data_IF_056114014551
#
_entry.id   IF_056114014551
#
_cell.length_a   1.000
_cell.length_b   1.000
_cell.length_c   1.000
_cell.angle_alpha   90.00
_cell.angle_beta   90.00
_cell.angle_gamma   90.00
#
_symmetry.space_group_name_H-M   'P 1'
#
loop_
_entity.id
_entity.type
_entity.pdbx_description
1 polymer ?
#
# COMPACT_ATOMS: atom_id res chain seq x y z
N UNK A 1 12.95 8.99 -15.71
CA UNK A 1 12.23 8.98 -17.16
C UNK A 1 12.61 8.00 -18.03
N UNK A 2 11.40 7.48 -18.89
CA UNK A 2 11.29 6.14 -19.58
C UNK A 2 11.99 6.36 -20.89
N UNK A 3 12.64 7.24 -21.50
CA UNK A 3 13.09 7.14 -23.09
C UNK A 3 12.01 7.44 -24.04
N UNK A 4 10.69 6.92 -23.79
CA UNK A 4 9.57 6.82 -24.59
C UNK A 4 8.64 8.08 -24.51
N UNK A 5 8.42 8.56 -25.80
CA UNK A 5 6.93 9.17 -25.62
C UNK A 5 5.64 9.30 -25.04
N UNK A 6 4.87 9.88 -24.70
CA UNK A 6 3.81 10.02 -23.46
C UNK A 6 2.87 9.13 -24.17
N UNK A 7 2.83 9.20 -25.81
CA UNK A 7 1.60 8.27 -26.97
C UNK A 7 2.19 6.61 -26.40
N UNK A 8 3.40 6.64 -26.83
CA UNK A 8 4.12 5.04 -26.73
C UNK A 8 3.85 4.63 -25.29
N UNK A 9 4.22 5.41 -24.54
CA UNK A 9 3.86 4.68 -22.68
C UNK A 9 2.04 4.04 -23.06
N UNK A 10 1.79 5.52 -22.96
CA UNK A 10 0.07 5.17 -22.94
C UNK A 10 -0.62 3.81 -23.69
N UNK A 11 -0.18 3.94 -25.38
CA UNK A 11 -1.05 2.67 -25.44
C UNK A 11 -0.23 1.37 -25.57
N UNK A 12 0.94 1.44 -25.27
CA UNK A 12 1.52 0.00 -24.69
C UNK A 12 1.35 -0.82 -23.41
N UNK A 13 0.81 0.83 -22.68
CA UNK A 13 0.08 0.18 -21.26
C UNK A 13 -1.67 -0.13 -21.38
N UNK A 14 -2.15 0.63 -22.00
CA UNK A 14 -3.13 -0.04 -22.51
C UNK A 14 -3.26 -1.68 -22.75
N UNK A 15 -2.52 -1.30 -24.20
CA UNK A 15 -2.29 -2.53 -24.54
C UNK A 15 -2.70 -3.94 -23.63
N UNK A 16 -1.35 -3.84 -22.68
CA UNK A 16 -1.20 -4.81 -21.65
C UNK A 16 -2.11 -5.28 -20.55
N UNK A 17 -2.70 -4.01 -19.99
CA UNK A 17 -3.24 -3.86 -19.13
C UNK A 17 -4.26 -3.10 -19.04
N UNK A 18 -5.21 -2.76 -20.05
CA UNK A 18 -6.83 -2.34 -20.78
C UNK A 18 -6.81 -1.17 -19.93
N UNK A 19 -5.79 -0.17 -19.52
CA UNK A 19 -6.38 1.26 -18.87
C UNK A 19 -4.78 2.07 -18.87
N UNK A 20 -5.04 3.37 -18.87
CA UNK A 20 -4.34 4.12 -19.40
C UNK A 20 -3.28 4.63 -18.12
N UNK A 21 -1.97 4.99 -18.31
CA UNK A 21 -1.34 5.37 -16.67
C UNK A 21 -1.88 5.63 -15.87
N UNK A 22 -2.31 6.71 -16.03
CA UNK A 22 -3.18 7.79 -15.18
C UNK A 22 -4.20 6.94 -14.56
N UNK A 23 -5.00 6.40 -15.35
CA UNK A 23 -6.25 5.59 -14.62
C UNK A 23 -5.35 4.37 -13.63
N UNK A 24 -4.19 3.67 -14.32
CA UNK A 24 -3.48 2.88 -13.28
C UNK A 24 -3.22 3.26 -11.75
N UNK A 25 -2.45 4.71 -12.39
CA UNK A 25 -1.86 5.79 -10.64
C UNK A 25 -3.01 5.56 -9.97
N UNK A 26 -4.29 6.43 -10.50
CA UNK A 26 -5.36 6.57 -9.73
C UNK A 26 -5.57 5.76 -8.87
N UNK A 27 -6.38 4.00 -9.40
CA UNK A 27 -6.23 2.74 -8.98
C UNK A 27 -5.04 2.31 -8.08
N UNK A 28 -3.83 2.35 -8.23
CA UNK A 28 -3.08 1.77 -7.23
C UNK A 28 -3.02 3.02 -6.16
N UNK A 29 -3.05 4.47 -6.34
CA UNK A 29 -3.49 5.32 -4.89
C UNK A 29 -4.64 5.04 -4.07
N UNK A 30 -5.75 4.56 -4.86
CA UNK A 30 -7.03 4.20 -4.11
C UNK A 30 -7.06 3.23 -3.53
N UNK A 31 -6.33 1.65 -3.95
CA UNK A 31 -5.89 0.68 -3.17
C UNK A 31 -5.02 1.04 -1.88
N UNK A 32 -3.90 1.75 -1.67
CA UNK A 32 -2.72 2.25 -0.87
C UNK A 32 -3.73 2.59 0.03
N UNK A 33 -4.45 3.89 -0.26
CA UNK A 33 -5.41 4.48 0.58
C UNK A 33 -6.26 3.59 1.38
N UNK A 34 -6.94 2.36 0.86
CA UNK A 34 -8.22 1.32 1.77
C UNK A 34 -7.34 0.68 2.26
N UNK A 35 -5.77 -0.05 1.76
CA UNK A 35 -4.93 -0.40 2.88
C UNK A 35 -4.93 0.23 4.08
N UNK A 36 -4.50 1.45 4.19
CA UNK A 36 -4.45 2.43 5.32
C UNK A 36 -5.45 2.40 5.94
N UNK A 37 -6.91 3.47 5.60
CA UNK A 37 -7.95 3.25 5.88
C UNK A 37 -8.28 1.87 6.56
N UNK A 38 -8.24 0.54 6.75
CA UNK A 38 -8.77 -0.33 7.01
C UNK A 38 -8.04 -0.80 8.37
N UNK A 39 -6.60 -0.38 8.42
CA UNK A 39 -5.51 -1.13 8.99
C UNK A 39 -4.87 -0.31 10.08
N UNK A 40 -5.37 1.28 10.43
CA UNK A 40 -4.75 2.58 10.93
C UNK A 40 -5.96 3.13 11.66
N UNK A 41 -5.50 3.97 12.51
CA UNK A 41 -6.08 5.14 13.38
C UNK A 41 -5.81 6.25 12.73
N UNK A 42 -5.17 6.74 11.94
CA UNK A 42 -4.48 8.07 11.75
C UNK A 42 -5.97 9.01 10.89
N UNK A 43 -5.93 10.07 11.21
CA UNK A 43 -6.48 10.70 10.29
C UNK A 43 -6.94 11.14 9.32
N UNK A 44 -7.87 11.09 8.11
CA UNK A 44 -8.48 11.31 7.09
C UNK A 44 -6.97 11.91 6.25
N UNK A 45 -7.10 13.50 6.73
CA UNK A 45 -5.95 13.99 6.21
C UNK A 45 -4.80 13.44 5.90
N UNK A 46 -4.20 12.77 6.46
CA UNK A 46 -2.50 11.93 6.98
C UNK A 46 -2.33 10.72 6.14
N UNK A 47 -3.80 10.32 5.68
CA UNK A 47 -3.66 9.09 5.19
C UNK A 47 -4.10 9.64 3.44
N UNK A 48 -4.78 10.49 3.00
CA UNK A 48 -4.70 11.06 1.71
C UNK A 48 -3.29 11.31 1.74
N UNK A 49 -2.26 12.07 2.18
CA UNK A 49 -1.21 12.46 1.93
C UNK A 49 -0.15 11.39 1.91
N UNK A 50 0.04 10.39 2.15
CA UNK A 50 0.52 9.05 2.73
C UNK A 50 -0.14 8.11 1.75
N UNK A 51 -1.34 8.40 0.93
CA UNK A 51 -1.83 7.67 -0.17
C UNK A 51 -0.77 8.09 -1.89
N UNK A 52 -0.82 9.45 -1.26
CA UNK A 52 -0.04 9.74 -2.70
C UNK A 52 -1.23 11.10 -3.40
N UNK A 53 -1.77 11.23 -2.39
CA UNK A 53 -3.13 12.70 -3.23
C UNK A 53 -2.38 14.12 -2.62
N UNK A 54 -2.86 14.64 -3.54
CA UNK A 54 -2.52 16.34 -3.27
C UNK A 54 -3.54 17.06 -2.92
N UNK A 55 -4.65 16.24 -2.46
CA UNK A 55 -5.66 17.10 -1.70
C UNK A 55 -6.41 15.62 -1.03
N UNK A 56 -6.86 16.53 0.04
CA UNK A 56 -8.16 15.05 0.95
C UNK A 56 -9.72 15.46 0.09
N UNK A 57 -9.75 16.59 -0.90
CA UNK A 57 -11.04 16.70 -1.97
C UNK A 57 -11.25 15.02 -2.95
N UNK A 58 -9.49 15.37 -3.57
CA UNK A 58 -9.38 14.69 -4.48
C UNK A 58 -9.62 12.91 -4.09
N UNK A 59 -8.96 12.66 -3.07
CA UNK A 59 -8.96 11.31 -2.28
C UNK A 59 -9.87 10.81 -2.10
N UNK A 60 -11.17 11.37 -1.34
CA UNK A 60 -12.69 11.58 -1.02
C UNK A 60 -12.95 11.14 -2.26
N UNK A 61 -12.97 11.60 -3.26
CA UNK A 61 -13.70 11.61 -4.61
C UNK A 61 -13.25 10.20 -5.19
N UNK A 62 -11.97 10.37 -5.40
CA UNK A 62 -11.59 8.87 -6.01
C UNK A 62 -11.86 7.52 -5.33
N UNK A 63 -11.19 7.89 -4.07
CA UNK A 63 -11.99 6.36 -2.93
C UNK A 63 -13.56 6.25 -2.99
N UNK A 64 -14.15 7.20 -3.09
CA UNK A 64 -15.94 7.00 -3.52
C UNK A 64 -16.17 6.20 -4.85
N UNK A 65 -15.45 6.64 -5.75
CA UNK A 65 -15.21 6.53 -7.06
C UNK A 65 -15.09 5.31 -7.12
N UNK A 66 -14.01 4.72 -6.78
CA UNK A 66 -13.41 3.39 -6.98
C UNK A 66 -13.89 2.66 -6.29
N UNK A 67 -14.32 2.59 -4.99
CA UNK A 67 -15.11 1.75 -3.77
C UNK A 67 -16.60 1.72 -3.64
N UNK A 68 -17.32 2.63 -4.19
CA UNK A 68 -18.67 2.99 -3.88
C UNK A 68 -19.08 3.34 -2.73
N UNK A 69 -17.76 3.68 -1.93
CA UNK A 69 -18.27 3.61 -0.31
C UNK A 69 -17.19 5.16 0.23
N UNK A 70 -17.61 5.67 1.17
CA UNK A 70 -16.77 7.11 1.67
C UNK A 70 -15.77 6.14 2.57
N UNK A 71 -14.50 6.97 2.46
CA UNK A 71 -13.58 6.74 3.56
C UNK A 71 -13.72 6.50 4.91
N UNK A 72 -14.84 7.00 5.64
CA UNK A 72 -15.03 6.62 6.48
C UNK A 72 -15.91 5.26 6.50
N UNK A 73 -16.83 5.10 5.73
CA UNK A 73 -17.79 3.58 5.81
C UNK A 73 -16.60 2.54 5.97
N UNK A 74 -15.10 2.70 5.13
CA UNK A 74 -14.64 2.07 4.45
C UNK A 74 -14.23 1.41 5.76
N UNK A 75 -13.60 2.86 6.85
CA UNK A 75 -12.97 2.29 8.08
C UNK A 75 -13.99 1.91 9.17
N UNK A 76 -15.24 1.81 8.98
CA UNK A 76 -16.18 1.48 10.12
C UNK A 76 -16.72 0.17 9.70
N UNK A 77 -16.36 -0.67 8.11
CA UNK A 77 -16.37 -1.66 7.48
C UNK A 77 -15.22 -2.68 8.13
N UNK A 78 -13.73 -2.13 7.96
CA UNK A 78 -12.55 -2.52 8.53
C UNK A 78 -13.11 -2.75 10.29
N UNK A 79 -13.39 -3.93 10.43
CA UNK A 79 -13.48 -4.66 11.68
C UNK A 79 -12.12 -5.30 12.07
N UNK A 80 -11.39 -4.56 12.63
CA UNK A 80 -9.65 -4.74 12.79
C UNK A 80 -9.39 -3.49 14.03
N UNK A 81 -8.82 -3.65 15.60
CA UNK A 81 -7.81 -2.93 16.29
C UNK A 81 -6.90 -2.07 15.82
N UNK A 82 -7.12 -1.01 15.70
CA UNK A 82 -5.83 -0.38 15.33
C UNK A 82 -4.82 -0.16 15.61
N UNK A 83 -3.94 0.04 14.39
CA UNK A 83 -2.71 -0.21 15.57
C UNK A 83 -2.27 1.19 16.30
N UNK A 84 -1.23 1.06 17.08
CA UNK A 84 -0.55 1.91 18.27
C UNK A 84 -0.01 3.11 17.32
N UNK A 85 0.18 4.59 17.83
CA UNK A 85 0.46 5.49 17.06
C UNK A 85 1.95 5.48 16.71
N UNK A 86 2.40 5.49 15.56
CA UNK A 86 3.66 5.24 14.50
C UNK A 86 4.10 3.78 14.51
N UNK A 87 2.51 2.98 14.58
CA UNK A 87 2.87 1.71 14.04
C UNK A 87 1.74 1.31 12.58
N UNK A 88 1.95 1.14 11.52
CA UNK A 88 1.68 0.33 10.76
C UNK A 88 1.13 -0.93 10.89
N UNK A 89 -0.13 -1.62 10.90
CA UNK A 89 -0.34 -2.90 10.69
C UNK A 89 -0.92 -2.80 9.33
N UNK A 90 0.03 -3.86 8.68
CA UNK A 90 -0.73 -3.65 6.98
C UNK A 90 -1.40 -5.27 6.58
N UNK A 91 -2.46 -5.48 5.91
CA UNK A 91 -2.79 -6.77 5.27
C UNK A 91 -2.14 -7.01 3.76
N UNK A 92 -1.22 -7.32 3.60
CA UNK A 92 -0.33 -7.57 2.15
C UNK A 92 -1.21 -8.45 1.03
N UNK A 93 -1.20 -8.04 -0.26
CA UNK A 93 -1.53 -9.21 -0.67
C UNK A 93 -0.37 -10.20 -0.95
N UNK A 94 -0.72 -11.41 -1.12
CA UNK A 94 0.74 -12.81 -1.59
C UNK A 94 0.22 -13.31 -2.79
N UNK A 95 0.74 -14.14 -3.71
CA UNK A 95 1.05 -14.63 -4.40
C UNK A 95 1.00 -16.45 -3.94
N UNK A 96 -0.11 -17.12 -4.35
CA UNK A 96 0.01 -18.63 -3.64
C UNK A 96 1.04 -19.42 -4.80
N UNK A 97 1.58 -20.72 -4.20
CA UNK A 97 1.80 -20.88 -2.78
C UNK A 97 2.59 -20.02 -2.07
N UNK A 98 2.14 -19.58 -0.76
CA UNK A 98 3.88 -19.43 -0.21
C UNK A 98 4.00 -20.25 1.17
N UNK A 99 5.16 -20.01 1.42
CA UNK A 99 5.51 -21.25 2.15
C UNK A 99 6.76 -20.19 3.14
N UNK A 100 5.20 -20.08 4.12
CA UNK A 100 6.18 -18.65 5.39
C UNK A 100 7.60 -19.36 6.18
N UNK A 101 7.11 -20.67 6.52
CA UNK A 101 8.50 -21.38 7.12
C UNK A 101 9.75 -21.30 6.28
N UNK A 102 9.80 -21.75 5.03
CA UNK A 102 10.75 -21.80 4.19
C UNK A 102 11.74 -20.06 3.81
N UNK A 103 10.51 -19.46 3.87
CA UNK A 103 10.72 -17.75 3.34
C UNK A 103 11.81 -16.57 4.59
N UNK A 104 10.76 -17.30 6.10
CA UNK A 104 11.28 -16.80 7.43
C UNK A 104 12.69 -17.35 7.65
N UNK A 105 12.69 -18.74 7.19
CA UNK A 105 13.97 -19.64 7.40
C UNK A 105 14.95 -19.15 7.07
N UNK A 106 14.76 -18.80 5.44
CA UNK A 106 15.85 -17.61 4.63
C UNK A 106 16.44 -16.42 5.14
N UNK A 107 15.38 -15.45 5.54
CA UNK A 107 15.64 -14.28 6.08
C UNK A 107 16.26 -14.13 7.17
N UNK A 108 16.15 -15.26 8.35
CA UNK A 108 16.73 -15.23 9.49
C UNK A 108 18.12 -15.57 9.18
N UNK A 109 18.00 -16.92 8.58
CA UNK A 109 19.65 -17.24 7.78
C UNK A 109 20.82 -16.35 6.66
N UNK A 110 20.16 -15.49 6.53
CA UNK A 110 20.91 -14.51 5.32
C UNK A 110 20.66 -13.10 6.62
N UNK A 111 20.37 -12.85 7.80
CA UNK A 111 19.76 -11.58 8.27
C UNK A 111 21.03 -10.46 8.47
N UNK A 112 21.17 -9.04 8.05
CA UNK A 112 22.12 -8.42 8.33
C UNK A 112 22.35 -7.78 9.75
N UNK A 113 23.45 -8.11 10.49
CA UNK A 113 23.23 -7.50 12.27
C UNK A 113 23.10 -6.42 12.43
N UNK A 114 22.31 -5.87 13.69
CA UNK A 114 21.90 -4.31 13.17
C UNK A 114 20.94 -3.58 12.44
N UNK A 115 20.81 -4.21 11.51
CA UNK A 115 19.33 -3.79 10.11
C UNK A 115 18.18 -4.79 10.67
N UNK A 116 18.43 -6.24 10.95
CA UNK A 116 17.70 -7.37 10.75
C UNK A 116 17.57 -8.09 12.43
N UNK A 117 16.69 -8.06 12.68
CA UNK A 117 16.61 -9.18 13.87
C UNK A 117 15.58 -10.05 13.64
N UNK A 118 15.30 -11.75 14.30
CA UNK A 118 14.07 -12.27 14.73
C UNK A 118 14.38 -12.23 15.64
N UNK A 119 13.02 -12.09 16.28
CA UNK A 119 12.54 -12.24 18.26
C UNK A 119 11.59 -12.44 18.04
N UNK A 120 11.07 -13.17 19.03
CA UNK A 120 9.45 -13.41 20.00
C UNK A 120 8.78 -14.06 18.37
N UNK A 121 9.16 -14.55 17.58
CA UNK A 121 8.50 -15.76 16.80
C UNK A 121 8.61 -13.87 15.01
N UNK A 122 8.72 -13.06 15.26
CA UNK A 122 8.53 -11.83 14.37
C UNK A 122 9.95 -11.79 13.85
N UNK A 123 9.86 -11.37 12.45
CA UNK A 123 10.97 -11.14 11.88
C UNK A 123 10.92 -9.16 11.96
N UNK A 124 11.92 -8.41 12.30
CA UNK A 124 12.07 -6.80 12.12
C UNK A 124 13.27 -6.87 11.36
N UNK A 125 12.67 -5.57 10.50
CA UNK A 125 14.14 -4.70 9.72
C UNK A 125 13.59 -3.56 10.11
N UNK A 126 14.76 -3.09 9.73
CA UNK A 126 15.13 -1.17 9.43
C UNK A 126 14.83 -1.05 8.01
N UNK A 127 13.92 -0.15 7.92
CA UNK A 127 13.36 0.76 6.84
C UNK A 127 13.89 1.90 5.72
N UNK A 128 14.78 2.40 5.24
CA UNK A 128 14.89 3.78 4.87
C UNK A 128 13.63 3.96 4.11
N UNK A 129 12.34 4.81 5.20
CA UNK A 129 11.44 5.40 3.91
C UNK A 129 12.58 6.85 3.23
N UNK A 130 11.37 7.05 2.49
CA UNK A 130 11.62 8.84 1.28
C UNK A 130 11.15 9.81 2.26
N UNK A 131 11.62 10.32 2.21
CA UNK A 131 12.01 11.69 3.88
C UNK A 131 12.26 11.19 5.02
#
# INVERSE_FOLDING_TARGET
RLGYSVRQVERQVFAELGAGPLALARAQRAQTARTLIETTALPMTELALASGFGSIRTFNDTVREVFALSPTELRQRAKGKPAAAGALVLRLPYRKPLCPDNLFGHLVATGVPGVEEWRDGAYRRTLRLPH
#
